data_IF_235799553063
#
_entry.id   IF_235799553063
#
_cell.length_a   1.000
_cell.length_b   1.000
_cell.length_c   1.000
_cell.angle_alpha   90.00
_cell.angle_beta   90.00
_cell.angle_gamma   90.00
#
_symmetry.space_group_name_H-M   'P 1'
#
loop_
_entity.id
_entity.type
_entity.pdbx_description
1 polymer ?
#
# COMPACT_ATOMS: atom_id res chain seq x y z
N UNK A 1 -42.00 1.05 -9.56
CA UNK A 1 -39.93 0.54 -9.48
C UNK A 1 -40.19 -0.10 -7.90
N UNK A 2 -39.64 -0.77 -7.89
CA UNK A 2 -39.16 -1.04 -6.26
C UNK A 2 -38.26 -0.10 -5.37
N UNK A 3 -38.70 0.50 -4.88
CA UNK A 3 -37.82 1.02 -4.00
C UNK A 3 -36.18 0.75 -3.33
N UNK A 4 -35.43 0.61 -4.21
CA UNK A 4 -34.31 -0.41 -3.79
C UNK A 4 -33.36 0.74 -2.88
N UNK A 5 -33.04 0.39 -2.13
CA UNK A 5 -32.33 0.95 -0.91
C UNK A 5 -30.90 0.53 -1.42
N UNK A 6 -29.77 2.05 -1.26
CA UNK A 6 -28.82 2.37 -1.41
C UNK A 6 -27.52 1.72 -0.37
N UNK A 7 -26.73 1.01 -0.74
CA UNK A 7 -26.45 0.14 -0.48
C UNK A 7 -25.19 1.46 1.37
N UNK A 8 -25.36 1.01 2.69
CA UNK A 8 -24.31 1.58 3.37
C UNK A 8 -23.99 0.71 4.16
N UNK A 9 -22.56 0.70 4.00
CA UNK A 9 -21.37 -0.34 4.72
C UNK A 9 -20.16 0.59 5.22
N UNK A 10 -20.68 0.28 6.81
CA UNK A 10 -19.83 0.91 7.82
C UNK A 10 -19.10 0.35 8.60
N UNK A 11 -17.55 0.61 9.02
CA UNK A 11 -16.80 0.47 9.74
C UNK A 11 -17.13 -0.13 11.33
N UNK A 12 -16.47 -1.02 12.26
CA UNK A 12 -16.56 -1.07 13.99
C UNK A 12 -16.64 0.49 14.20
N UNK A 13 -15.72 1.76 13.96
CA UNK A 13 -15.70 2.84 14.17
C UNK A 13 -16.85 3.69 13.33
N UNK A 14 -17.70 3.31 12.85
CA UNK A 14 -19.00 3.70 11.98
C UNK A 14 -18.53 4.69 10.84
N UNK A 15 -17.28 4.48 10.32
CA UNK A 15 -16.95 5.40 9.16
C UNK A 15 -17.51 4.68 8.15
N UNK A 16 -18.02 5.04 6.75
CA UNK A 16 -18.85 4.83 5.67
C UNK A 16 -17.38 4.13 4.70
N UNK A 17 -17.75 2.74 4.29
CA UNK A 17 -16.53 1.99 3.56
C UNK A 17 -16.68 2.68 2.15
N UNK A 18 -15.67 3.73 1.23
CA UNK A 18 -16.25 4.14 0.33
C UNK A 18 -16.43 3.27 -1.07
N UNK A 19 -16.77 2.66 -0.66
CA UNK A 19 -17.40 1.50 -2.47
C UNK A 19 -17.58 2.40 -3.70
N UNK A 20 -18.73 3.28 -2.77
CA UNK A 20 -18.79 4.02 -4.45
C UNK A 20 -17.77 4.70 -5.06
N UNK A 21 -17.04 5.66 -4.34
CA UNK A 21 -16.28 6.48 -4.48
C UNK A 21 -14.88 5.63 -5.23
N UNK A 22 -15.05 4.49 -5.05
CA UNK A 22 -13.63 4.01 -5.39
C UNK A 22 -14.24 2.98 -6.86
N UNK A 23 -15.15 2.61 -6.61
CA UNK A 23 -16.27 1.93 -7.88
C UNK A 23 -15.90 3.45 -9.14
N UNK A 24 -16.18 4.59 -8.85
CA UNK A 24 -16.47 5.83 -10.03
C UNK A 24 -15.02 5.51 -10.14
N UNK A 25 -14.05 5.91 -9.65
CA UNK A 25 -12.61 6.38 -10.08
C UNK A 25 -12.22 4.35 -11.01
N UNK A 26 -12.35 3.37 -10.42
CA UNK A 26 -11.99 2.55 -11.47
C UNK A 26 -13.09 2.31 -12.54
N UNK A 27 -14.03 2.73 -12.66
CA UNK A 27 -14.89 3.01 -14.24
C UNK A 27 -13.56 3.86 -14.93
N UNK A 28 -13.57 4.76 -14.07
CA UNK A 28 -12.90 5.92 -15.06
C UNK A 28 -11.40 5.39 -15.55
N UNK A 29 -10.85 4.85 -14.62
CA UNK A 29 -9.11 4.29 -15.12
C UNK A 29 -9.87 2.79 -16.04
N UNK A 30 -10.87 2.55 -15.81
CA UNK A 30 -10.90 1.21 -17.31
C UNK A 30 -11.92 1.70 -18.30
N UNK A 31 -12.13 3.17 -18.56
CA UNK A 31 -12.37 3.83 -19.81
C UNK A 31 -10.98 4.18 -20.38
N UNK A 32 -10.02 4.72 -19.51
CA UNK A 32 -8.77 4.71 -19.82
C UNK A 32 -8.03 3.62 -20.57
N UNK A 33 -8.26 2.57 -19.68
CA UNK A 33 -7.11 1.68 -20.08
C UNK A 33 -8.13 1.16 -21.59
N UNK A 34 -9.42 1.30 -21.87
CA UNK A 34 -10.05 1.00 -23.03
C UNK A 34 -9.38 1.76 -24.09
N UNK A 35 -9.44 3.41 -24.12
CA UNK A 35 -8.28 4.03 -25.19
C UNK A 35 -6.96 3.78 -24.98
N UNK A 36 -6.60 3.57 -24.22
CA UNK A 36 -5.02 2.59 -24.42
C UNK A 36 -4.77 1.26 -25.18
N UNK A 37 -6.32 0.57 -25.26
CA UNK A 37 -5.92 -0.63 -25.94
C UNK A 37 -5.72 -1.78 -24.85
N UNK A 38 -5.47 -1.55 -23.24
CA UNK A 38 -5.36 -2.37 -22.56
C UNK A 38 -6.25 -3.42 -22.74
N UNK A 39 -6.21 -4.69 -22.98
CA UNK A 39 -6.81 -6.00 -22.48
C UNK A 39 -8.26 -6.06 -21.10
N UNK A 40 -7.42 -5.73 -20.62
CA UNK A 40 -7.54 -5.50 -18.99
C UNK A 40 -8.86 -4.48 -18.63
N UNK A 41 -8.52 -4.03 -19.76
CA UNK A 41 -10.40 -2.66 -19.32
C UNK A 41 -11.87 -3.01 -19.29
N UNK A 42 -12.04 -4.42 -19.88
CA UNK A 42 -13.17 -4.65 -19.47
C UNK A 42 -13.21 -5.26 -17.98
N UNK A 43 -12.36 -6.11 -17.77
CA UNK A 43 -12.66 -6.99 -16.19
C UNK A 43 -12.32 -5.82 -14.87
N UNK A 44 -11.62 -4.72 -15.62
CA UNK A 44 -11.40 -3.19 -14.53
C UNK A 44 -13.03 -2.79 -14.63
N UNK A 45 -13.66 -2.63 -14.97
CA UNK A 45 -14.68 -1.73 -15.37
C UNK A 45 -15.91 -2.85 -14.56
N UNK A 46 -15.63 -4.15 -14.34
CA UNK A 46 -16.64 -5.17 -13.62
C UNK A 46 -16.38 -5.46 -12.15
N UNK A 47 -15.37 -4.92 -12.13
CA UNK A 47 -14.23 -4.90 -10.69
C UNK A 47 -15.05 -4.38 -9.33
N UNK A 48 -15.79 -5.46 -8.82
CA UNK A 48 -16.46 -5.11 -7.57
C UNK A 48 -17.56 -5.11 -7.65
N UNK A 49 -18.69 -5.05 -9.03
CA UNK A 49 -19.59 -4.59 -9.61
C UNK A 49 -20.78 -5.02 -8.59
N UNK A 50 -20.76 -6.66 -8.12
CA UNK A 50 -21.65 -7.22 -7.60
C UNK A 50 -20.80 -7.42 -6.18
N UNK A 51 -21.90 -6.49 -4.77
CA UNK A 51 -20.74 -6.81 -3.29
C UNK A 51 -22.33 -7.95 -2.70
N UNK A 52 -21.45 -9.21 -2.42
CA UNK A 52 -22.56 -9.84 -1.04
C UNK A 52 -22.45 -10.15 -0.12
N UNK A 53 -23.03 -9.56 0.94
CA UNK A 53 -22.84 -9.45 2.22
C UNK A 53 -23.26 -10.35 3.03
N UNK A 54 -22.87 -10.95 4.36
CA UNK A 54 -23.79 -11.26 4.85
C UNK A 54 -23.70 -10.50 6.35
N UNK A 55 -24.65 -10.32 7.35
CA UNK A 55 -25.03 -9.57 8.07
C UNK A 55 -25.16 -10.27 9.22
N UNK A 56 -24.65 -9.93 10.58
CA UNK A 56 -25.40 -10.15 11.77
C UNK A 56 -26.52 -9.82 12.64
N UNK A 57 -26.99 -10.08 13.63
CA UNK A 57 -27.96 -9.90 14.46
C UNK A 57 -28.13 -8.31 14.92
N UNK A 58 -26.49 -7.54 15.12
CA UNK A 58 -26.26 -6.58 15.84
C UNK A 58 -26.20 -5.49 14.21
N UNK A 59 -26.77 -6.06 12.99
CA UNK A 59 -26.35 -5.09 12.04
C UNK A 59 -24.98 -4.92 11.27
N UNK A 60 -23.88 -5.87 11.57
CA UNK A 60 -23.08 -5.82 10.74
C UNK A 60 -22.37 -6.90 9.95
N UNK A 61 -22.16 -5.64 8.86
CA UNK A 61 -21.71 -6.64 7.24
C UNK A 61 -20.30 -6.64 7.52
N UNK A 62 -20.03 -7.78 6.51
CA UNK A 62 -19.09 -8.84 6.38
C UNK A 62 -19.48 -8.65 4.92
N UNK A 63 -18.35 -8.63 4.18
CA UNK A 63 -18.06 -9.11 2.73
C UNK A 63 -17.69 -10.35 2.28
N UNK A 64 -18.73 -11.37 2.01
CA UNK A 64 -18.67 -12.67 1.81
C UNK A 64 -18.34 -12.38 0.28
N UNK A 65 -18.67 -11.97 -1.01
CA UNK A 65 -18.53 -12.30 -2.07
C UNK A 65 -18.41 -11.09 -2.77
N UNK A 66 -17.10 -10.74 -3.79
CA UNK A 66 -17.45 -10.04 -4.78
C UNK A 66 -15.62 -10.39 -6.12
N UNK A 67 -15.91 -9.99 -6.88
CA UNK A 67 -14.95 -9.93 -7.77
C UNK A 67 -14.00 -8.92 -8.06
N UNK A 68 -12.60 -9.13 -7.87
CA UNK A 68 -11.75 -8.43 -7.95
C UNK A 68 -10.81 -8.35 -9.12
N UNK A 69 -10.47 -7.27 -9.87
CA UNK A 69 -10.02 -7.62 -11.08
C UNK A 69 -8.30 -7.46 -10.88
N UNK A 70 -7.75 -7.31 -9.58
CA UNK A 70 -6.35 -7.48 -9.43
C UNK A 70 -5.45 -6.65 -10.38
N UNK A 71 -5.88 -5.30 -11.14
CA UNK A 71 -5.21 -4.71 -11.47
C UNK A 71 -4.58 -3.93 -10.95
N UNK A 72 -3.67 -3.45 -10.65
CA UNK A 72 -2.36 -2.49 -10.01
C UNK A 72 -2.91 -1.06 -9.65
N UNK A 73 -3.39 -0.31 -10.17
CA UNK A 73 -3.98 0.87 -10.51
C UNK A 73 -5.67 0.62 -10.55
N UNK A 74 -6.15 -0.92 -9.82
CA UNK A 74 -7.32 -0.17 -9.73
C UNK A 74 -7.52 0.08 -8.44
N UNK A 75 -8.41 1.49 -8.12
CA UNK A 75 -8.64 1.55 -6.76
C UNK A 75 -9.25 1.06 -5.70
N UNK A 76 -10.19 0.03 -6.10
CA UNK A 76 -11.02 -0.55 -5.44
C UNK A 76 -10.05 -1.77 -4.52
N UNK A 77 -9.25 -2.60 -5.95
CA UNK A 77 -8.12 -3.44 -5.61
C UNK A 77 -7.23 -3.02 -4.63
N UNK A 78 -6.70 -1.82 -5.10
CA UNK A 78 -5.62 -1.13 -4.04
C UNK A 78 -6.13 -1.03 -2.73
N UNK A 79 -7.22 -0.69 -2.56
CA UNK A 79 -8.17 -0.14 -1.23
C UNK A 79 -8.15 -1.28 -0.38
N UNK A 80 -8.29 -2.37 -1.07
CA UNK A 80 -8.38 -4.03 -0.28
C UNK A 80 -7.22 -4.36 -0.13
N UNK A 81 -6.11 -4.25 -0.95
CA UNK A 81 -4.88 -4.43 -0.64
C UNK A 81 -4.20 -3.51 0.26
N UNK A 82 -4.30 -2.90 0.38
CA UNK A 82 -4.12 -1.63 1.34
C UNK A 82 -4.12 -2.36 2.69
N UNK A 83 -5.51 -2.42 3.12
CA UNK A 83 -6.19 -2.46 4.32
C UNK A 83 -5.51 -3.81 4.56
N UNK A 84 -5.80 -5.16 3.81
CA UNK A 84 -4.54 -6.06 4.24
C UNK A 84 -3.61 -6.23 4.34
N UNK A 85 -2.67 -5.51 3.74
CA UNK A 85 -1.06 -4.72 3.85
C UNK A 85 -0.66 -4.69 5.28
N UNK A 86 -1.96 -3.55 5.75
CA UNK A 86 -1.61 -3.01 7.33
C UNK A 86 -1.64 -3.97 8.38
N UNK A 87 -2.91 -4.87 7.91
CA UNK A 87 -3.47 -5.72 9.17
C UNK A 87 -2.46 -6.81 9.06
N UNK A 88 -2.13 -7.45 7.90
CA UNK A 88 -1.23 -8.55 7.82
C UNK A 88 0.34 -7.86 8.72
N UNK A 89 1.01 -6.20 8.20
CA UNK A 89 1.76 -6.02 8.73
C UNK A 89 1.87 -5.75 10.28
N UNK A 90 0.45 -5.66 10.61
CA UNK A 90 0.38 -5.08 12.39
C UNK A 90 0.55 -6.47 12.99
N UNK A 91 0.23 -7.82 12.86
CA UNK A 91 0.29 -8.88 12.93
C UNK A 91 1.90 -9.58 12.68
N UNK A 92 2.58 -9.21 11.85
CA UNK A 92 4.43 -9.10 11.74
C UNK A 92 4.85 -8.81 12.99
N UNK A 93 4.11 -7.12 13.03
CA UNK A 93 5.00 -6.16 13.70
C UNK A 93 4.68 -6.95 15.41
N UNK A 94 3.75 -7.14 15.66
CA UNK A 94 2.95 -7.58 17.00
C UNK A 94 4.12 -8.75 17.67
N UNK A 95 4.17 -9.84 16.34
CA UNK A 95 4.55 -10.93 16.61
C UNK A 95 6.48 -10.96 17.09
N UNK A 96 7.09 -10.00 15.99
CA UNK A 96 8.24 -9.37 15.85
C UNK A 96 8.74 -8.76 17.33
N UNK A 97 7.92 -7.91 17.91
CA UNK A 97 8.15 -7.38 19.60
C UNK A 97 8.10 -8.44 20.51
N UNK A 98 7.44 -9.56 19.88
CA UNK A 98 7.56 -10.70 21.60
C UNK A 98 8.49 -11.72 21.11
N UNK A 99 8.64 -11.73 20.27
CA UNK A 99 10.23 -12.85 20.02
C UNK A 99 11.37 -12.05 19.94
N UNK A 100 11.52 -10.52 20.23
CA UNK A 100 12.70 -9.53 20.18
C UNK A 100 12.09 -8.19 20.97
N UNK A 101 12.07 -8.45 22.32
CA UNK A 101 11.48 -7.57 23.60
C UNK A 101 12.43 -6.12 23.42
N UNK A 102 13.49 -6.27 23.15
CA UNK A 102 14.23 -4.94 23.12
C UNK A 102 14.76 -4.01 21.64
N UNK A 103 13.84 -5.01 20.98
CA UNK A 103 14.03 -4.55 19.35
C UNK A 103 13.22 -3.10 19.49
N UNK A 104 13.52 -2.32 18.13
CA UNK A 104 13.43 -1.04 18.57
C UNK A 104 12.93 -0.72 16.88
N UNK A 105 12.13 0.23 16.39
CA UNK A 105 11.46 0.39 14.96
C UNK A 105 12.87 1.97 14.73
N UNK A 106 12.48 1.95 13.46
CA UNK A 106 12.98 3.21 12.79
C UNK A 106 12.53 2.76 11.00
N UNK A 107 11.35 4.26 10.98
CA UNK A 107 11.23 4.69 10.03
C UNK A 107 12.25 5.44 9.07
N UNK A 108 12.51 5.18 7.78
CA UNK A 108 13.39 5.13 6.59
C UNK A 108 12.86 5.99 5.54
N UNK A 109 13.04 6.88 5.32
CA UNK A 109 12.40 7.81 3.60
C UNK A 109 13.31 7.89 3.25
N UNK A 110 13.32 7.20 1.64
CA UNK A 110 14.73 7.28 0.56
C UNK A 110 13.74 8.38 -0.64
N UNK A 111 14.86 9.06 -0.82
CA UNK A 111 14.09 9.78 -2.03
C UNK A 111 14.85 10.27 -2.85
N UNK A 112 14.95 10.54 -4.33
CA UNK A 112 15.08 10.81 -5.59
C UNK A 112 14.73 11.88 -6.25
N UNK A 113 15.57 12.79 -6.63
CA UNK A 113 14.76 13.58 -7.76
C UNK A 113 13.31 13.69 -8.65
N UNK A 114 12.85 13.98 -9.07
CA UNK A 114 11.75 13.65 -10.20
C UNK A 114 12.84 13.13 -11.54
N UNK A 115 11.50 12.11 -12.08
CA UNK A 115 11.67 10.90 -13.13
C UNK A 115 10.80 11.69 -14.45
N UNK A 116 10.93 11.27 -15.65
CA UNK A 116 10.30 11.01 -16.53
C UNK A 116 9.62 9.86 -16.60
N UNK A 117 8.45 9.55 -17.22
CA UNK A 117 7.61 8.15 -17.41
C UNK A 117 8.82 7.23 -18.18
N UNK A 118 9.41 7.13 -18.72
CA UNK A 118 10.34 6.07 -20.12
C UNK A 118 11.82 5.71 -18.70
N UNK A 119 11.78 6.54 -17.62
CA UNK A 119 12.85 5.82 -16.93
C UNK A 119 12.41 5.47 -15.52
N UNK A 120 11.19 5.95 -15.34
CA UNK A 120 10.88 5.64 -13.99
C UNK A 120 10.42 3.88 -13.88
N UNK A 121 11.10 3.04 -14.64
CA UNK A 121 10.55 1.49 -14.82
C UNK A 121 12.17 1.11 -14.41
N UNK A 122 13.24 1.63 -14.76
CA UNK A 122 14.76 1.74 -14.85
C UNK A 122 15.12 2.12 -13.48
N UNK A 123 14.76 3.26 -12.68
CA UNK A 123 14.77 3.94 -11.83
C UNK A 123 14.04 3.20 -9.86
N UNK A 124 12.97 2.65 -10.56
CA UNK A 124 12.45 1.71 -9.54
C UNK A 124 13.24 0.41 -9.54
N UNK A 125 13.93 -0.41 -10.31
CA UNK A 125 14.85 -1.38 -10.27
C UNK A 125 16.24 -0.65 -9.88
N UNK A 126 16.42 0.58 -9.99
CA UNK A 126 17.45 0.68 -9.75
C UNK A 126 17.66 0.80 -7.92
N UNK A 127 16.57 1.70 -7.41
CA UNK A 127 16.21 1.48 -5.88
C UNK A 127 16.06 -0.01 -5.09
N UNK A 128 15.22 -0.27 -6.11
CA UNK A 128 14.78 -1.85 -5.03
C UNK A 128 16.56 -3.04 -5.28
N UNK A 129 18.12 -2.48 -6.17
CA UNK A 129 18.36 -2.88 -6.20
C UNK A 129 19.76 -2.15 -4.80
N UNK A 130 19.75 -0.51 -4.82
CA UNK A 130 20.13 -0.02 -3.79
C UNK A 130 20.12 -0.38 -2.66
N UNK A 131 18.38 -0.64 -2.59
CA UNK A 131 18.26 -0.61 -0.67
C UNK A 131 18.82 -2.27 -0.40
N UNK A 132 18.51 -2.96 -1.21
CA UNK A 132 19.33 -4.10 -0.89
C UNK A 132 20.93 -4.55 -0.54
N UNK A 133 21.49 -3.26 -1.13
CA UNK A 133 23.03 -3.17 -1.08
C UNK A 133 23.09 -2.25 0.37
N UNK A 134 22.64 -1.59 0.73
CA UNK A 134 22.82 -0.91 1.74
C UNK A 134 22.80 -1.87 2.74
N UNK A 135 21.44 -2.78 2.64
CA UNK A 135 21.53 -3.68 4.18
C UNK A 135 22.79 -4.44 4.45
N UNK A 136 23.30 -5.16 2.71
CA UNK A 136 24.47 -5.37 3.37
C UNK A 136 26.55 -4.54 3.64
N UNK A 137 25.76 -3.67 4.17
CA UNK A 137 26.64 -2.20 4.74
C UNK A 137 27.17 -3.07 6.24
N UNK A 138 28.60 -3.33 6.53
CA UNK A 138 28.74 -4.00 8.12
C UNK A 138 27.67 -3.22 9.35
N UNK A 139 27.82 -2.30 9.11
CA UNK A 139 26.61 -1.32 10.64
C UNK A 139 25.74 -1.49 10.16
N UNK A 140 25.17 -1.60 8.94
CA UNK A 140 23.38 -1.65 9.13
C UNK A 140 22.80 -3.30 9.44
N UNK A 141 24.06 -4.28 8.55
CA UNK A 141 23.84 -6.03 8.74
C UNK A 141 24.61 -6.22 9.88
N UNK A 142 25.00 -5.84 10.84
CA UNK A 142 25.09 -6.27 12.70
C UNK A 142 24.01 -5.71 13.40
N UNK A 143 23.50 -4.71 13.04
CA UNK A 143 22.20 -4.12 13.70
C UNK A 143 20.78 -4.18 13.24
N UNK A 144 21.01 -4.60 11.99
CA UNK A 144 19.46 -5.05 11.62
C UNK A 144 18.64 -6.21 11.44
N UNK A 145 17.59 -6.33 12.54
CA UNK A 145 16.52 -8.01 12.52
C UNK A 145 16.19 -7.83 11.52
N UNK A 146 15.27 -6.93 10.58
CA UNK A 146 14.55 -7.08 9.83
C UNK A 146 14.20 -5.94 9.67
N UNK A 147 13.20 -6.08 8.37
CA UNK A 147 12.61 -4.82 7.75
C UNK A 147 11.19 -5.27 6.59
N UNK A 148 10.38 -4.10 6.39
CA UNK A 148 9.83 -4.03 5.65
C UNK A 148 9.86 -2.95 4.69
N UNK A 149 9.51 -3.10 3.11
CA UNK A 149 9.56 -1.67 2.07
C UNK A 149 8.42 -1.96 1.11
N UNK A 150 8.03 -0.29 1.24
CA UNK A 150 7.31 0.02 0.08
C UNK A 150 8.00 0.70 -0.81
N UNK A 151 7.44 0.99 -2.04
CA UNK A 151 7.82 2.39 -2.76
C UNK A 151 6.44 2.90 -3.15
N UNK A 152 6.10 3.85 -3.16
CA UNK A 152 5.15 5.33 -3.42
C UNK A 152 5.70 5.62 -4.48
N UNK A 153 4.58 6.34 -5.38
CA UNK A 153 5.33 7.09 -6.85
C UNK A 153 3.85 8.08 -6.38
N UNK A 154 4.30 9.53 -6.66
CA UNK A 154 3.82 10.86 -6.64
C UNK A 154 3.99 11.56 -7.97
N UNK A 155 3.10 12.40 -8.76
CA UNK A 155 3.52 12.76 -9.90
C UNK A 155 2.54 14.17 -9.65
N UNK A 156 3.40 14.64 -10.73
CA UNK A 156 3.69 16.18 -10.83
C UNK A 156 3.08 16.59 -11.74
N UNK A 157 2.18 17.16 -12.00
CA UNK A 157 1.28 17.72 -12.94
C UNK A 157 1.62 19.32 -13.54
N UNK A 158 2.27 20.00 -12.90
CA UNK A 158 2.83 21.45 -13.25
C UNK A 158 3.93 21.65 -14.44
N UNK A 159 4.25 20.57 -14.56
CA UNK A 159 5.55 21.02 -15.74
C UNK A 159 5.06 20.19 -17.10
N UNK A 160 5.17 20.39 -18.15
CA UNK A 160 4.85 20.41 -19.99
C UNK A 160 4.56 19.69 -19.73
N UNK A 161 5.31 17.93 -19.12
CA UNK A 161 4.76 16.60 -19.02
C UNK A 161 4.78 16.22 -17.29
N UNK A 162 3.82 14.97 -17.34
CA UNK A 162 4.06 14.62 -15.96
C UNK A 162 5.29 14.25 -15.44
N UNK A 163 5.81 14.66 -14.44
CA UNK A 163 6.98 14.10 -13.50
C UNK A 163 6.60 12.85 -12.78
N UNK A 164 7.60 12.04 -12.42
CA UNK A 164 7.03 11.20 -11.01
C UNK A 164 8.28 11.34 -9.96
N UNK A 165 7.70 11.33 -9.06
CA UNK A 165 8.55 11.70 -7.82
C UNK A 165 8.30 10.26 -6.78
N UNK A 166 9.23 9.42 -6.97
CA UNK A 166 9.10 8.15 -6.36
C UNK A 166 10.29 8.01 -5.06
N UNK A 167 9.86 7.17 -4.13
CA UNK A 167 10.53 7.55 -2.79
C UNK A 167 10.03 6.08 -2.11
N UNK A 168 11.18 5.29 -1.19
CA UNK A 168 11.14 4.09 -0.56
C UNK A 168 10.64 4.88 0.98
N UNK A 169 9.36 3.90 1.31
CA UNK A 169 9.52 3.73 2.87
C UNK A 169 9.86 2.70 3.32
N UNK A 170 10.47 2.48 4.21
CA UNK A 170 11.12 1.32 5.07
C UNK A 170 11.22 1.32 6.48
N UNK A 171 10.52 0.25 6.98
CA UNK A 171 10.43 0.31 8.45
C UNK A 171 11.40 -0.77 8.68
N UNK A 172 12.35 -0.33 9.68
CA UNK A 172 13.47 -1.23 10.30
C UNK A 172 13.18 -1.65 11.34
N UNK A 173 13.26 -2.84 11.66
CA UNK A 173 13.16 -3.12 13.30
C UNK A 173 15.08 -3.94 13.70
N UNK A 174 15.69 -3.07 14.25
CA UNK A 174 16.88 -2.78 15.06
C UNK A 174 17.01 -3.67 16.52
N UNK A 175 17.96 -3.93 15.92
CA UNK A 175 18.81 -4.32 17.87
C UNK A 175 18.70 -2.90 18.87
N UNK A 176 18.32 -3.08 19.80
CA UNK A 176 18.49 -1.72 20.66
C UNK A 176 19.92 -1.41 21.23
N UNK A 177 21.43 -2.20 21.11
CA UNK A 177 22.07 -1.77 20.54
C UNK A 177 22.57 -1.24 19.74
N UNK A 178 22.05 -0.73 18.47
CA UNK A 178 21.85 0.66 17.39
C UNK A 178 22.21 1.97 18.17
N UNK A 179 21.29 1.86 19.30
CA UNK A 179 21.10 3.20 20.03
C UNK A 179 22.28 3.38 21.08
N UNK A 180 23.06 2.70 21.00
CA UNK A 180 24.26 2.79 22.16
C UNK A 180 26.07 2.56 21.08
N UNK A 181 26.31 3.77 21.75
CA UNK A 181 27.98 3.75 21.13
C UNK A 181 27.84 4.22 19.45
N UNK A 182 29.21 5.26 19.14
CA UNK A 182 29.18 5.46 18.12
C UNK A 182 29.51 4.42 16.47
N UNK A 183 30.24 3.38 16.87
CA UNK A 183 30.23 2.32 16.35
C UNK A 183 29.01 1.87 15.56
N UNK A 184 27.67 1.47 16.34
CA UNK A 184 26.66 0.71 15.84
C UNK A 184 25.37 1.60 15.71
N UNK A 185 25.55 3.05 16.18
CA UNK A 185 24.19 4.30 15.40
C UNK A 185 24.82 4.79 13.92
N UNK A 186 23.55 4.72 13.33
CA UNK A 186 24.00 5.06 11.90
C UNK A 186 22.99 6.89 11.66
N UNK A 187 23.78 7.64 11.59
CA UNK A 187 22.83 8.99 11.42
C UNK A 187 22.44 9.48 10.58
N UNK A 188 21.42 10.59 10.14
CA UNK A 188 20.80 10.66 8.69
C UNK A 188 21.41 10.79 7.93
N UNK A 189 22.80 11.39 8.26
CA UNK A 189 23.91 11.70 6.95
C UNK A 189 24.37 10.62 6.74
N UNK A 190 25.01 9.42 7.55
CA UNK A 190 25.40 8.15 7.20
C UNK A 190 24.29 7.48 6.20
N UNK A 191 23.05 7.30 6.50
CA UNK A 191 21.98 6.84 5.66
C UNK A 191 22.05 7.32 4.26
N UNK A 192 21.96 9.02 4.27
CA UNK A 192 21.70 9.77 3.21
C UNK A 192 23.35 9.40 2.17
N UNK A 193 24.57 9.06 2.95
CA UNK A 193 25.73 9.08 1.96
C UNK A 193 25.60 7.30 1.59
N UNK A 194 24.95 6.39 2.03
CA UNK A 194 24.80 5.23 2.00
C UNK A 194 23.84 5.02 0.66
N UNK A 195 22.70 5.95 0.83
CA UNK A 195 21.76 6.05 -0.23
C UNK A 195 22.21 6.56 -1.65
N UNK A 196 22.94 7.73 -1.57
CA UNK A 196 23.55 8.37 -2.73
C UNK A 196 24.56 7.22 -3.43
N UNK A 197 25.82 6.49 -2.35
CA UNK A 197 26.36 5.61 -2.68
C UNK A 197 25.64 4.59 -3.71
N UNK A 198 24.67 4.14 -2.87
CA UNK A 198 24.47 2.93 -3.48
C UNK A 198 23.06 3.43 -4.88
N UNK A 199 22.70 4.18 -4.68
CA UNK A 199 22.26 4.82 -6.12
C UNK A 199 23.29 5.09 -7.15
N UNK A 200 24.23 5.37 -6.89
CA UNK A 200 24.99 6.31 -7.42
C UNK A 200 24.38 7.81 -8.06
N UNK A 201 24.46 8.44 -7.07
CA UNK A 201 23.67 9.64 -7.43
C UNK A 201 24.68 10.96 -7.29
N UNK A 202 24.78 11.90 -8.45
CA UNK A 202 25.66 12.92 -8.34
C UNK A 202 25.11 13.85 -7.27
N UNK A 203 24.14 13.99 -6.99
CA UNK A 203 23.37 14.78 -5.86
C UNK A 203 23.07 14.31 -4.69
N UNK A 204 23.46 15.00 -3.96
CA UNK A 204 23.12 14.45 -2.48
C UNK A 204 21.69 14.40 -2.11
N UNK A 205 20.81 12.94 -1.85
CA UNK A 205 19.52 13.31 -2.07
C UNK A 205 18.77 13.52 -0.31
N UNK A 206 17.74 13.69 -0.09
CA UNK A 206 17.11 14.13 0.57
C UNK A 206 16.85 12.40 1.59
N UNK A 207 16.89 12.00 2.65
CA UNK A 207 16.89 10.76 3.41
C UNK A 207 16.39 11.37 4.82
N UNK A 208 15.23 11.03 5.16
CA UNK A 208 15.21 11.18 6.73
C UNK A 208 14.87 9.68 7.20
N UNK A 209 15.03 9.67 9.02
CA UNK A 209 15.29 8.68 9.24
C UNK A 209 14.99 9.43 10.79
N UNK A 210 13.82 8.21 11.14
CA UNK A 210 12.98 8.46 12.60
C UNK A 210 13.03 7.59 12.99
N UNK A 211 12.98 7.41 14.87
CA UNK A 211 12.57 6.48 15.74
C UNK A 211 11.10 6.22 15.75
N UNK A 212 10.54 5.29 15.68
CA UNK A 212 8.93 4.97 15.88
C UNK A 212 8.67 4.76 17.15
N UNK A 213 8.34 6.28 17.57
CA UNK A 213 8.01 6.59 19.11
C UNK A 213 6.29 6.06 19.45
N UNK A 214 6.13 5.62 20.80
CA UNK A 214 5.00 5.93 21.16
C UNK A 214 3.77 6.82 21.08
N UNK A 215 3.18 6.91 20.69
CA UNK A 215 2.63 8.35 20.03
C UNK A 215 1.30 8.60 21.67
N UNK A 216 1.62 9.06 22.53
CA UNK A 216 0.82 9.07 23.77
C UNK A 216 -0.80 9.80 23.19
N UNK A 217 -0.36 10.85 22.33
CA UNK A 217 -1.38 12.16 22.08
C UNK A 217 -2.47 11.61 21.24
N UNK A 218 -2.31 10.54 20.69
CA UNK A 218 -3.20 9.69 19.50
C UNK A 218 -3.77 8.34 20.15
N UNK A 219 -4.63 8.15 20.27
CA UNK A 219 -5.08 6.84 20.92
C UNK A 219 -5.04 5.78 19.33
N UNK A 220 -4.07 6.29 18.51
CA UNK A 220 -3.47 4.79 17.56
C UNK A 220 -2.50 4.21 18.24
N UNK A 221 -2.22 3.13 18.34
CA UNK A 221 -0.75 2.48 18.63
C UNK A 221 0.18 2.98 17.58
N UNK A 222 1.27 3.38 17.85
CA UNK A 222 2.70 4.08 17.05
C UNK A 222 2.82 2.73 16.13
N UNK A 223 3.35 1.47 16.30
CA UNK A 223 3.33 0.20 16.08
C UNK A 223 2.12 0.67 14.61
N UNK A 224 1.14 0.65 14.83
CA UNK A 224 -0.60 0.39 13.87
C UNK A 224 0.25 1.75 12.71
N UNK A 225 0.43 2.74 13.20
CA UNK A 225 0.59 3.93 12.28
C UNK A 225 1.68 3.50 11.31
N UNK A 226 2.73 3.47 12.01
CA UNK A 226 4.02 2.90 11.29
C UNK A 226 3.80 1.38 10.21
N UNK A 227 2.68 0.88 10.74
CA UNK A 227 2.47 -0.18 9.78
C UNK A 227 1.18 0.15 8.76
N UNK A 228 0.60 1.27 8.82
CA UNK A 228 -0.16 2.45 7.94
C UNK A 228 0.04 2.49 7.07
N UNK A 229 1.33 3.63 7.49
CA UNK A 229 2.55 4.85 6.42
C UNK A 229 3.16 3.35 5.60
N UNK A 230 3.71 2.25 6.41
CA UNK A 230 4.50 1.60 4.90
C UNK A 230 3.95 0.49 4.17
N UNK A 231 2.42 0.17 4.72
CA UNK A 231 1.51 -0.46 3.87
C UNK A 231 0.39 0.68 2.86
N UNK A 232 0.75 1.45 2.63
CA UNK A 232 0.17 2.53 1.76
C UNK A 232 0.20 2.15 -0.03
N UNK A 233 -0.91 2.47 -0.61
CA UNK A 233 -0.64 2.44 -2.02
C UNK A 233 1.07 2.87 -2.89
N UNK A 234 1.35 1.97 -3.69
CA UNK A 234 1.82 2.52 -4.51
C UNK A 234 1.81 4.07 -5.34
N UNK A 235 0.51 4.05 -5.79
CA UNK A 235 -0.02 5.66 -6.11
C UNK A 235 -1.64 5.46 -5.68
N UNK A 236 -1.57 6.91 -5.49
CA UNK A 236 -2.88 7.43 -4.80
C UNK A 236 -3.84 7.58 -6.44
N UNK A 237 -5.09 7.18 -6.67
CA UNK A 237 -6.19 7.08 -7.34
C UNK A 237 -6.32 8.88 -8.02
N UNK A 238 -6.27 9.57 -7.11
CA UNK A 238 -6.30 10.77 -7.33
C UNK A 238 -5.05 11.45 -7.79
N UNK A 239 -3.90 10.86 -7.79
CA UNK A 239 -2.59 11.08 -8.30
C UNK A 239 -3.02 11.05 -9.65
N UNK A 240 -3.92 10.00 -10.07
CA UNK A 240 -3.95 9.46 -11.89
C UNK A 240 -5.20 9.77 -12.56
N UNK A 241 -6.04 10.01 -11.98
CA UNK A 241 -7.77 10.47 -12.23
C UNK A 241 -7.90 12.00 -11.70
N UNK A 242 -7.41 13.22 -12.77
CA UNK A 242 -7.03 14.07 -12.88
C UNK A 242 -8.86 14.93 -13.33
N UNK A 243 -8.52 16.11 -14.03
CA UNK A 243 -9.66 16.71 -14.60
C UNK A 243 -8.89 17.23 -16.31
N UNK A 244 -7.70 16.17 -16.26
CA UNK A 244 -6.86 16.61 -17.49
C UNK A 244 -6.52 15.33 -17.82
N UNK A 245 -7.45 14.58 -18.62
CA UNK A 245 -7.49 13.22 -19.54
C UNK A 245 -6.43 12.86 -20.44
N UNK A 246 -5.77 14.00 -20.93
CA UNK A 246 -4.41 14.00 -22.08
C UNK A 246 -3.53 13.31 -21.43
N UNK A 247 -3.32 13.95 -19.93
CA UNK A 247 -1.84 13.94 -19.05
C UNK A 247 -2.40 12.37 -18.01
N UNK A 248 -3.43 12.33 -17.76
CA UNK A 248 -4.09 10.80 -16.84
C UNK A 248 -4.04 9.99 -18.03
N UNK A 249 -3.81 9.97 -19.25
CA UNK A 249 -4.00 9.11 -20.29
C UNK A 249 -2.23 8.63 -20.45
N UNK A 250 -1.05 9.51 -20.46
CA UNK A 250 0.17 9.55 -20.58
C UNK A 250 0.25 8.71 -19.09
N UNK A 251 -0.23 9.28 -17.77
CA UNK A 251 0.21 9.10 -16.39
C UNK A 251 0.20 7.41 -16.48
N UNK A 252 -0.88 6.63 -16.76
CA UNK A 252 -1.58 5.87 -17.32
C UNK A 252 -0.82 5.02 -17.27
N UNK A 253 -0.54 5.37 -18.54
CA UNK A 253 0.16 3.88 -19.70
C UNK A 253 2.00 3.37 -19.15
N UNK A 254 2.17 5.28 -18.24
CA UNK A 254 3.64 5.21 -17.89
C UNK A 254 4.01 3.85 -16.78
N UNK A 255 2.54 4.47 -15.86
CA UNK A 255 2.61 3.78 -14.79
C UNK A 255 2.30 1.97 -14.60
N UNK A 256 1.18 1.53 -15.87
CA UNK A 256 1.31 0.16 -16.13
C UNK A 256 2.31 -0.43 -16.94
N UNK A 257 3.16 0.07 -17.17
CA UNK A 257 4.54 -0.05 -17.77
C UNK A 257 5.47 -0.40 -16.47
N UNK A 258 6.10 0.56 -16.09
CA UNK A 258 7.00 1.10 -14.84
C UNK A 258 6.62 -0.08 -13.76
N UNK A 259 5.55 -0.15 -13.69
CA UNK A 259 4.91 -1.39 -11.95
C UNK A 259 4.75 -2.30 -12.59
N UNK A 260 4.86 -2.49 -13.72
CA UNK A 260 4.83 -4.49 -14.71
C UNK A 260 5.42 -5.12 -13.88
N UNK A 261 5.15 -6.01 -13.11
CA UNK A 261 5.84 -7.38 -12.47
C UNK A 261 7.40 -6.74 -11.74
N UNK A 262 6.92 -5.43 -11.17
CA UNK A 262 7.48 -5.12 -9.72
C UNK A 262 6.69 -5.92 -8.35
N UNK A 263 7.17 -5.90 -7.55
CA UNK A 263 6.62 -5.82 -5.88
C UNK A 263 6.82 -4.51 -5.28
N UNK A 264 5.30 -4.65 -4.64
CA UNK A 264 4.83 -3.39 -4.24
C UNK A 264 5.62 -3.49 -2.43
N UNK A 265 5.62 -4.26 -2.49
CA UNK A 265 6.14 -4.34 -0.72
C UNK A 265 6.68 -5.93 -0.41
N UNK A 266 7.77 -5.47 0.11
CA UNK A 266 9.23 -6.75 0.19
C UNK A 266 9.50 -6.96 2.27
N UNK A 267 9.51 -7.93 2.53
CA UNK A 267 10.22 -8.17 3.65
C UNK A 267 11.41 -9.07 3.79
N UNK A 268 12.26 -8.21 4.67
CA UNK A 268 13.29 -9.22 5.26
C UNK A 268 13.91 -9.49 6.42
N UNK A 269 14.78 -10.11 6.62
CA UNK A 269 15.51 -10.73 8.00
C UNK A 269 14.32 -11.31 8.59
N UNK A 270 13.72 -11.59 10.17
CA UNK A 270 12.99 -11.71 10.71
C UNK A 270 11.70 -11.79 10.36
N UNK A 271 11.08 -9.69 10.29
CA UNK A 271 9.59 -9.64 9.49
C UNK A 271 9.62 -10.75 7.93
N UNK A 272 10.56 -11.20 7.74
CA UNK A 272 10.13 -12.30 6.76
C UNK A 272 10.04 -13.42 7.49
N UNK A 273 10.43 -14.34 8.05
CA UNK A 273 10.36 -15.08 8.61
C UNK A 273 9.33 -15.53 9.49
N UNK A 274 9.17 -14.50 10.33
CA UNK A 274 7.55 -14.52 10.98
C UNK A 274 6.35 -14.20 10.27
N UNK A 275 6.52 -13.40 8.96
CA UNK A 275 5.43 -13.48 7.90
C UNK A 275 5.46 -15.14 7.57
N UNK A 276 6.32 -15.77 7.51
CA UNK A 276 6.43 -17.69 6.77
C UNK A 276 5.35 -17.89 8.03
N UNK A 277 6.19 -17.75 9.42
CA UNK A 277 5.71 -18.83 10.28
C UNK A 277 4.28 -18.18 11.09
N UNK A 278 3.57 -17.43 10.27
CA UNK A 278 2.56 -16.77 10.20
C UNK A 278 1.30 -17.25 8.65
N UNK A 279 2.19 -18.05 8.27
CA UNK A 279 1.02 -18.59 6.39
C UNK A 279 0.15 -16.97 5.74
N UNK A 280 0.88 -15.78 6.37
CA UNK A 280 0.43 -15.20 5.17
C UNK A 280 0.07 -14.65 3.92
N UNK A 281 -1.23 -14.53 3.19
CA UNK A 281 -1.08 -14.73 1.97
C UNK A 281 -0.42 -13.86 1.02
N UNK A 282 -0.10 -13.88 -0.14
CA UNK A 282 0.23 -13.03 -0.82
C UNK A 282 -0.64 -11.74 -1.11
N UNK A 283 -0.50 -10.66 -0.91
CA UNK A 283 -1.84 -9.13 -1.12
C UNK A 283 -1.65 -9.43 -2.55
N UNK A 284 -0.70 -9.31 -3.09
CA UNK A 284 -0.94 -8.96 -4.98
C UNK A 284 -1.52 -9.72 -5.41
N UNK A 285 -2.12 -10.95 -5.04
CA UNK A 285 -2.65 -12.20 -6.18
C UNK A 285 -3.29 -12.90 -5.21
N UNK A 286 -3.58 -12.48 -3.74
CA UNK A 286 -4.54 -13.49 -2.98
C UNK A 286 -5.91 -12.77 -3.20
N UNK A 287 -6.54 -13.39 -1.82
CA UNK A 287 -7.70 -12.98 -1.51
C UNK A 287 -8.27 -11.42 -0.94
N UNK A 288 -8.75 -10.65 -1.58
CA UNK A 288 -9.24 -9.24 -1.28
C UNK A 288 -10.91 -9.32 -0.56
N UNK A 289 -11.54 -10.25 -0.15
CA UNK A 289 -12.49 -9.90 0.40
C UNK A 289 -12.03 -10.03 1.82
N UNK A 290 -11.25 -11.12 2.22
CA UNK A 290 -10.92 -11.17 3.66
C UNK A 290 -9.42 -10.16 3.58
N UNK A 291 -9.52 -9.17 4.43
CA UNK A 291 -8.14 -8.09 4.72
C UNK A 291 -7.97 -8.48 6.11
N UNK A 292 -7.73 -9.45 6.93
CA UNK A 292 -7.68 -9.67 7.92
C UNK A 292 -7.91 -9.15 9.06
N UNK A 293 -8.98 -8.77 9.23
CA UNK A 293 -9.03 -7.66 9.96
C UNK A 293 -10.22 -8.03 11.02
N UNK A 294 -9.65 -7.58 12.47
CA UNK A 294 -11.07 -8.20 13.36
C UNK A 294 -12.42 -7.96 13.24
N UNK A 295 -12.27 -6.53 12.17
CA UNK A 295 -13.57 -5.92 11.84
C UNK A 295 -14.10 -6.86 10.83
N UNK A 296 -13.98 -8.20 10.15
CA UNK A 296 -14.07 -8.79 9.38
C UNK A 296 -14.70 -10.27 10.00
N UNK A 297 -14.85 -10.39 11.34
CA UNK A 297 -15.60 -11.33 12.37
C UNK A 297 -17.13 -11.16 12.37
N UNK A 298 -17.80 -12.09 11.98
CA UNK A 298 -19.72 -12.20 12.08
C UNK A 298 -19.60 -13.23 13.26
N UNK A 299 -20.61 -13.14 13.69
CA UNK A 299 -21.05 -13.75 14.83
C UNK A 299 -22.18 -15.11 14.03
N UNK A 300 -22.95 -14.98 14.12
CA UNK A 300 -24.48 -15.31 13.56
C UNK A 300 -24.52 -14.46 13.05
N UNK A 301 -24.58 -15.31 11.02
CA UNK A 301 -25.25 -14.79 10.15
C UNK A 301 -27.10 -15.15 9.95
N UNK A 302 -26.80 -13.57 10.19
CA UNK A 302 -29.16 -13.92 9.97
C UNK A 302 -29.29 -13.28 8.88
N UNK A 303 -29.00 -13.00 7.97
CA UNK A 303 -29.10 -12.25 6.22
C UNK A 303 -28.13 -12.23 5.55
N UNK A 304 -28.58 -12.50 4.09
CA UNK A 304 -27.40 -12.51 3.16
C UNK A 304 -27.78 -10.66 2.64
N UNK A 305 -27.06 -9.56 2.51
CA UNK A 305 -27.62 -8.48 1.47
C UNK A 305 -26.59 -8.76 0.33
N UNK A 306 -27.53 -8.68 -1.30
CA UNK A 306 -26.69 -8.89 -2.21
C UNK A 306 -26.74 -6.45 -2.73
N UNK A 307 -25.70 -6.17 -2.81
CA UNK A 307 -25.83 -4.83 -3.53
C UNK A 307 -24.89 -4.67 -4.83
N UNK A 308 -25.97 -4.69 -6.19
CA UNK A 308 -25.47 -4.20 -7.34
C UNK A 308 -25.54 -2.72 -7.70
N UNK A 309 -24.13 -2.47 -8.51
CA UNK A 309 -24.00 -1.06 -8.77
C UNK A 309 -24.84 -0.79 -9.91
N UNK A 310 -25.09 0.29 -10.01
CA UNK A 310 -26.37 0.59 -11.28
C UNK A 310 -25.61 1.83 -11.44
N UNK A 311 -25.26 1.17 -13.14
CA UNK A 311 -24.34 2.45 -14.00
C UNK A 311 -25.35 3.44 -14.19
N UNK A 312 -26.89 3.57 -14.12
CA UNK A 312 -27.33 4.92 -14.85
C UNK A 312 -27.35 5.83 -13.29
N UNK A 313 -27.48 4.85 -12.37
CA UNK A 313 -27.95 5.98 -10.67
C UNK A 313 -26.23 6.27 -10.24
N UNK A 314 -25.20 5.35 -10.82
CA UNK A 314 -23.97 5.58 -10.18
C UNK A 314 -23.74 5.24 -8.56
N UNK A 315 -24.11 4.55 -8.35
CA UNK A 315 -24.60 3.85 -6.90
C UNK A 315 -24.73 2.43 -6.67
N UNK A 316 -24.51 1.65 -5.33
CA UNK A 316 -24.56 0.57 -5.38
C UNK A 316 -26.52 0.37 -4.75
N UNK A 317 -27.11 -0.49 -5.39
CA UNK A 317 -28.72 -1.13 -4.58
C UNK A 317 -28.67 -1.93 -4.08
N UNK A 318 -29.48 -2.00 -3.49
CA UNK A 318 -29.52 -3.73 -2.43
C UNK A 318 -31.23 -3.91 -2.94
#
# INVERSE_FOLDING_TARGET
>A
MADRKVLVDRSQSGKVRPWREHKLENLQYGDYLQMLHYKKAHRVKECGEVLRFVEDKNGHKKLAQTWFCHSRLCPLCNWRRSMKQSNQLTQILTEAVKQRKTGRFLFLTLTVENTTGDLLKSELRQMGRAIAKIFQYKKVAKNLLGYVRSTEVTINHEADQPMYHHHMHVLLFMKSSYFTGTDNYISQTEWTRYWQRAMKLAYVPVVNVEAVKPNVKRQKNSLLASAQETAKYQVKSKDILTNNQEQDLQVIDDLEQALAGSRQISYGGLLKEIRKQLQLEDVENGDLINTDSDDQKVDQVVREIVAKWDYQRKNYFI
#
